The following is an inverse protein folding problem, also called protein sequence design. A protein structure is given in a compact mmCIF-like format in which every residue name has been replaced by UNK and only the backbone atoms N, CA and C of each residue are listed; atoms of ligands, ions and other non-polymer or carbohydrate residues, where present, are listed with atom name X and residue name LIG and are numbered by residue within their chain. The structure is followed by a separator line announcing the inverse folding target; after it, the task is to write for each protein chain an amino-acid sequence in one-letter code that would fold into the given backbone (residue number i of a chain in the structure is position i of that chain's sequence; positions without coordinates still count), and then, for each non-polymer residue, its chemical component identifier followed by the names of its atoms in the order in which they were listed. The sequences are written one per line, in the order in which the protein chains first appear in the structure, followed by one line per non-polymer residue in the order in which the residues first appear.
data_IF_986604621394
#
_entry.id   IF_986604621394
#
_cell.length_a   1.000
_cell.length_b   1.000
_cell.length_c   1.000
_cell.angle_alpha   90.00
_cell.angle_beta   90.00
_cell.angle_gamma   90.00
#
_symmetry.space_group_name_H-M   'P 1'
#
loop_
_entity.id
_entity.type
_entity.pdbx_description
1 polymer ?
#
# COMPACT_ATOMS: atom_id res chain seq x y z
N UNK A 1 11.44 12.60 21.09
CA UNK A 1 11.62 13.71 20.36
C UNK A 1 10.16 14.35 20.16
N UNK A 2 9.71 15.75 20.16
CA UNK A 2 8.66 16.56 19.70
C UNK A 2 8.55 16.42 17.87
N UNK A 3 7.17 16.71 17.60
CA UNK A 3 7.27 16.49 16.06
C UNK A 3 8.18 17.70 15.46
N UNK A 4 8.07 18.99 16.12
CA UNK A 4 8.86 20.27 15.68
C UNK A 4 10.52 19.87 15.78
N UNK A 5 11.15 18.81 16.63
CA UNK A 5 12.26 18.37 16.02
C UNK A 5 12.93 17.57 15.46
N UNK A 6 11.59 16.54 15.21
CA UNK A 6 11.91 15.59 14.07
C UNK A 6 11.46 16.59 12.72
N UNK A 7 10.68 17.12 12.52
CA UNK A 7 11.40 18.10 11.27
C UNK A 7 11.93 18.78 11.27
N UNK A 8 12.11 19.65 12.01
CA UNK A 8 13.57 20.29 11.85
C UNK A 8 15.01 19.31 11.41
N UNK A 9 15.07 18.33 12.07
CA UNK A 9 15.99 17.24 12.07
C UNK A 9 15.86 16.76 10.48
N UNK A 10 15.21 16.97 9.61
CA UNK A 10 15.13 15.68 8.67
C UNK A 10 14.54 17.30 7.41
N UNK A 11 14.66 18.59 7.74
CA UNK A 11 14.15 19.58 6.57
C UNK A 11 13.23 19.71 5.98
N UNK A 12 12.28 18.99 6.93
CA UNK A 12 10.28 18.82 6.65
C UNK A 12 9.78 20.37 6.97
N UNK A 13 9.17 20.79 6.08
CA UNK A 13 8.27 22.20 6.31
C UNK A 13 7.40 21.75 6.99
N UNK A 14 7.25 22.42 8.35
CA UNK A 14 5.74 22.18 9.20
C UNK A 14 5.00 23.00 9.06
N UNK A 15 3.30 23.42 9.55
CA UNK A 15 2.52 24.72 9.52
C UNK A 15 1.60 24.19 10.89
N UNK A 16 2.21 24.91 12.03
CA UNK A 16 1.44 25.29 13.06
C UNK A 16 0.14 26.38 12.74
N UNK A 17 -0.42 26.18 14.07
CA UNK A 17 -1.33 27.36 13.97
C UNK A 17 -2.99 27.61 13.09
N UNK A 18 -2.63 26.49 12.42
CA UNK A 18 -4.39 26.38 11.31
C UNK A 18 -5.13 25.85 11.95
N UNK A 19 -6.81 26.06 11.32
CA UNK A 19 -7.58 25.14 11.51
C UNK A 19 -7.51 24.05 11.16
N UNK A 20 -6.94 23.20 11.43
CA UNK A 20 -6.88 21.74 10.82
C UNK A 20 -8.06 21.05 10.96
N UNK A 21 -8.97 20.97 11.90
CA UNK A 21 -10.40 20.46 11.68
C UNK A 21 -11.15 20.86 10.73
N UNK A 22 -11.32 22.01 10.46
CA UNK A 22 -11.88 22.87 8.73
C UNK A 22 -11.14 22.65 7.74
N UNK A 23 -9.66 22.13 7.83
CA UNK A 23 -9.39 21.75 6.41
C UNK A 23 -9.82 20.26 6.00
N UNK A 24 -9.55 19.72 7.22
CA UNK A 24 -10.16 18.25 7.01
C UNK A 24 -11.74 17.95 6.60
N UNK A 25 -12.45 18.71 7.04
CA UNK A 25 -14.06 18.67 7.02
C UNK A 25 -14.05 19.55 4.86
N UNK A 26 -13.59 20.51 4.91
CA UNK A 26 -12.98 20.50 3.29
C UNK A 26 -12.81 19.45 2.86
N UNK A 27 -11.76 19.22 3.07
CA UNK A 27 -11.55 18.07 2.00
C UNK A 27 -12.17 16.24 2.27
N UNK A 28 -13.16 16.41 3.60
CA UNK A 28 -14.33 15.33 2.99
C UNK A 28 -15.37 15.56 2.05
N UNK A 29 -15.76 17.11 2.61
CA UNK A 29 -16.67 17.40 1.38
C UNK A 29 -16.57 17.78 -0.25
N UNK A 30 -15.22 17.88 -0.33
CA UNK A 30 -14.99 18.37 -1.86
C UNK A 30 -14.28 17.68 -2.22
N UNK A 31 -13.45 16.50 -1.62
CA UNK A 31 -12.68 15.57 -1.85
C UNK A 31 -11.10 15.90 -1.84
N UNK A 32 -9.94 15.47 -2.19
CA UNK A 32 -8.52 15.57 -2.00
C UNK A 32 -8.25 16.57 -2.93
N UNK A 33 -7.65 17.89 -2.49
CA UNK A 33 -7.36 19.01 -3.06
C UNK A 33 -5.69 19.13 -3.28
N UNK A 34 -5.02 19.69 -4.54
CA UNK A 34 -3.92 20.42 -4.56
C UNK A 34 -3.61 21.61 -3.19
N UNK A 35 -1.97 21.70 -2.98
CA UNK A 35 -2.01 22.43 -2.07
C UNK A 35 -0.44 22.81 -2.02
N UNK A 36 -0.11 23.96 -1.55
CA UNK A 36 1.65 24.01 -1.35
C UNK A 36 1.61 24.44 0.24
N UNK A 37 2.97 24.04 0.76
CA UNK A 37 3.47 24.90 1.77
C UNK A 37 4.70 25.65 1.14
N UNK A 38 4.98 27.20 1.72
CA UNK A 38 5.87 27.95 1.08
C UNK A 38 6.73 28.68 2.30
N UNK A 39 7.76 28.79 2.37
CA UNK A 39 8.67 30.18 2.51
C UNK A 39 8.86 31.02 2.00
N UNK A 40 8.73 30.46 0.31
CA UNK A 40 9.42 31.81 -0.80
C UNK A 40 7.79 33.27 0.14
N UNK A 41 8.71 34.41 -0.20
CA UNK A 41 8.39 35.13 -0.53
C UNK A 41 6.77 36.01 -1.49
N UNK A 42 6.91 34.92 -2.36
CA UNK A 42 6.27 35.17 -3.78
C UNK A 42 4.57 35.83 -3.42
N UNK A 43 4.18 36.53 -4.04
CA UNK A 43 2.51 37.24 -4.25
C UNK A 43 1.70 35.75 -4.29
N UNK A 44 0.51 35.74 -3.77
CA UNK A 44 -0.55 34.84 -3.52
C UNK A 44 -1.12 34.33 -4.71
N UNK A 45 -0.70 35.24 -6.02
CA UNK A 45 -1.31 35.14 -6.89
C UNK A 45 -0.39 34.26 -7.90
N UNK A 46 1.31 34.33 -7.46
CA UNK A 46 2.13 33.44 -8.12
C UNK A 46 2.24 31.89 -7.11
N UNK A 47 1.96 31.69 -6.15
CA UNK A 47 1.89 30.65 -5.40
C UNK A 47 0.90 29.75 -5.96
N UNK A 48 -0.75 30.40 -6.04
CA UNK A 48 -2.41 29.71 -6.76
C UNK A 48 -1.56 29.24 -8.24
N UNK A 49 -1.07 30.48 -8.73
CA UNK A 49 -0.54 29.59 -10.04
C UNK A 49 0.41 28.41 -9.93
N UNK A 50 1.27 28.54 -9.46
CA UNK A 50 2.14 27.16 -8.83
C UNK A 50 1.18 26.04 -8.50
N UNK A 51 0.39 25.92 -7.59
CA UNK A 51 -0.71 24.91 -7.11
C UNK A 51 -1.45 24.51 -8.93
N UNK A 52 -1.88 25.72 -9.08
CA UNK A 52 -2.84 24.88 -10.44
C UNK A 52 -2.18 23.88 -11.34
N UNK A 53 -0.36 24.42 -11.57
CA UNK A 53 0.19 23.81 -12.41
C UNK A 53 0.66 22.75 -12.22
N UNK A 54 0.42 21.80 -10.85
CA UNK A 54 0.72 20.73 -10.32
C UNK A 54 0.13 19.69 -11.21
N UNK A 55 0.86 18.62 -11.67
CA UNK A 55 -0.34 17.56 -12.53
C UNK A 55 -0.86 16.83 -11.22
N UNK A 56 -2.63 16.19 -11.47
CA UNK A 56 -2.65 15.39 -10.81
C UNK A 56 -1.92 14.22 -10.14
N UNK A 57 -2.40 13.01 -9.29
CA UNK A 57 -1.81 12.33 -9.03
C UNK A 57 -1.60 11.00 -9.92
N UNK A 58 -2.99 11.02 -10.58
CA UNK A 58 -3.14 10.00 -11.43
C UNK A 58 -2.05 10.41 -12.95
N UNK A 59 -1.30 9.16 -13.68
CA UNK A 59 -0.41 9.53 -15.14
C UNK A 59 0.58 9.97 -14.62
N UNK A 60 1.15 9.55 -13.18
CA UNK A 60 2.80 9.64 -12.89
C UNK A 60 3.27 8.30 -12.35
N UNK A 61 4.25 7.66 -12.54
CA UNK A 61 5.06 6.87 -12.02
C UNK A 61 5.74 6.96 -10.93
N UNK A 62 4.75 7.14 -9.76
CA UNK A 62 5.49 7.56 -8.55
C UNK A 62 6.54 6.63 -7.83
N UNK A 63 6.03 4.78 -8.40
CA UNK A 63 6.46 3.62 -7.13
C UNK A 63 8.04 4.00 -7.74
N UNK A 64 8.01 4.02 -9.10
CA UNK A 64 9.77 3.86 -9.86
C UNK A 64 10.46 5.37 -9.19
N UNK A 65 10.08 6.28 -8.23
CA UNK A 65 10.83 7.45 -7.20
C UNK A 65 11.18 6.90 -6.27
N UNK A 66 10.14 6.14 -5.90
CA UNK A 66 9.88 5.49 -4.22
C UNK A 66 10.82 4.35 -3.94
N UNK A 67 10.56 3.40 -4.80
CA UNK A 67 11.12 2.23 -4.69
C UNK A 67 12.89 2.06 -4.52
N UNK A 68 13.56 1.07 -4.17
CA UNK A 68 14.83 0.82 -4.18
C UNK A 68 15.33 0.54 -5.45
N UNK A 69 16.73 1.16 -5.53
CA UNK A 69 17.65 1.17 -6.68
C UNK A 69 18.47 -0.55 -7.26
N UNK A 70 18.77 -0.76 -5.56
CA UNK A 70 19.62 -2.01 -5.34
C UNK A 70 18.76 -3.01 -4.79
N UNK A 71 18.76 -4.32 -5.14
CA UNK A 71 18.28 -5.60 -4.96
C UNK A 71 19.09 -5.61 -3.62
N UNK A 72 18.84 -5.62 -2.01
CA UNK A 72 19.66 -6.22 -0.90
C UNK A 72 18.47 -6.78 -0.31
N UNK A 73 19.71 -7.53 0.89
CA UNK A 73 18.53 -8.68 1.68
C UNK A 73 18.68 -8.11 3.34
N UNK A 74 17.49 -8.70 3.98
CA UNK A 74 17.26 -8.36 5.11
C UNK A 74 17.03 -9.99 6.52
N UNK A 75 17.70 -9.86 7.44
CA UNK A 75 17.16 -11.61 7.99
C UNK A 75 18.03 -12.65 7.43
N UNK A 76 18.16 -13.74 7.76
CA UNK A 76 19.18 -15.00 7.58
C UNK A 76 18.30 -16.00 8.32
N UNK A 77 16.67 -16.11 8.04
CA UNK A 77 15.44 -17.41 8.07
C UNK A 77 15.70 -18.11 7.17
N UNK A 78 15.04 -19.33 7.43
CA UNK A 78 15.37 -20.63 6.43
C UNK A 78 14.60 -20.25 5.31
N UNK A 79 13.12 -20.08 5.47
CA UNK A 79 12.12 -19.01 4.50
C UNK A 79 12.64 -18.05 4.15
N UNK A 80 12.56 -18.40 2.35
CA UNK A 80 13.17 -17.05 1.59
C UNK A 80 11.93 -16.08 1.08
N UNK A 81 11.87 -15.05 1.03
CA UNK A 81 10.14 -14.08 0.93
C UNK A 81 11.08 -13.23 -0.13
N UNK A 82 11.02 -13.21 -1.77
CA UNK A 82 11.31 -12.01 -2.21
C UNK A 82 10.14 -11.00 -2.27
N UNK A 83 10.82 -9.67 -1.75
CA UNK A 83 9.90 -8.49 -1.65
C UNK A 83 9.61 -7.52 -2.89
N UNK A 84 8.76 -7.10 -3.43
CA UNK A 84 8.72 -6.07 -4.64
C UNK A 84 8.66 -5.01 -3.76
N UNK A 85 9.55 -3.79 -3.81
CA UNK A 85 9.66 -2.64 -3.15
C UNK A 85 8.80 -1.90 -4.31
N UNK A 86 7.55 -1.39 -3.77
CA UNK A 86 6.94 -0.27 -4.64
C UNK A 86 6.82 1.62 -3.72
N UNK A 87 7.64 1.41 -3.35
CA UNK A 87 7.77 2.62 -1.62
C UNK A 87 7.31 1.40 -0.41
N UNK A 88 8.31 0.62 0.01
CA UNK A 88 7.94 -0.33 0.77
C UNK A 88 8.16 0.14 2.35
N UNK A 89 7.01 0.52 3.32
CA UNK A 89 7.77 0.52 4.23
C UNK A 89 8.69 -0.22 5.51
N UNK A 90 9.53 -0.31 5.56
CA UNK A 90 10.57 -0.95 6.31
C UNK A 90 10.03 -1.50 7.30
N UNK A 91 8.93 -1.24 7.82
CA UNK A 91 8.39 -2.29 8.76
C UNK A 91 7.24 -3.55 7.93
N UNK A 92 7.53 -4.00 7.06
CA UNK A 92 6.99 -4.96 6.16
C UNK A 92 8.10 -5.86 6.15
N UNK A 93 9.32 -5.56 5.54
CA UNK A 93 10.38 -6.58 5.71
C UNK A 93 11.03 -7.09 7.30
N UNK A 94 10.84 -5.89 8.40
CA UNK A 94 11.12 -6.54 9.50
C UNK A 94 9.83 -6.98 10.24
N UNK A 95 8.98 -7.35 9.87
CA UNK A 95 7.82 -8.46 10.11
C UNK A 95 8.01 -9.58 9.67
N UNK A 96 8.33 -9.70 8.00
CA UNK A 96 8.76 -10.78 7.67
C UNK A 96 9.69 -11.64 8.24
N UNK A 97 10.88 -10.85 8.74
CA UNK A 97 12.35 -11.06 9.01
C UNK A 97 11.93 -11.60 10.58
N UNK A 98 10.83 -10.79 11.37
CA UNK A 98 10.40 -11.54 12.94
C UNK A 98 9.59 -13.11 12.42
N UNK A 99 9.19 -13.22 11.47
CA UNK A 99 8.52 -14.47 11.49
C UNK A 99 9.67 -15.73 10.95
N UNK A 100 11.11 -15.02 11.23
CA UNK A 100 11.88 -16.31 10.71
C UNK A 100 12.38 -16.04 8.95
N UNK A 101 11.96 -15.26 8.36
CA UNK A 101 12.24 -15.60 6.78
C UNK A 101 13.45 -14.13 6.41
N UNK A 102 14.34 -14.61 5.40
CA UNK A 102 15.31 -14.56 5.27
C UNK A 102 14.24 -13.31 3.67
N UNK A 103 14.48 -12.08 3.73
CA UNK A 103 13.45 -11.07 2.48
C UNK A 103 15.11 -10.51 1.64
N UNK A 104 14.59 -10.77 0.27
CA UNK A 104 15.56 -10.30 -0.75
C UNK A 104 14.61 -8.91 -1.07
N UNK A 105 14.72 -7.80 -1.14
CA UNK A 105 14.01 -6.73 -1.21
C UNK A 105 14.81 -6.21 -2.30
N UNK A 106 13.76 -6.06 -3.88
CA UNK A 106 13.77 -6.05 -5.43
C UNK A 106 13.23 -4.54 -5.59
N UNK A 107 13.67 -3.93 -6.73
CA UNK A 107 13.21 -2.59 -7.50
C UNK A 107 11.98 -3.21 -8.21
N UNK A 108 10.92 -2.15 -8.09
CA UNK A 108 9.35 -2.40 -8.50
C UNK A 108 9.18 -2.84 -10.36
N UNK A 109 10.34 -2.68 -11.22
CA UNK A 109 10.55 -3.32 -12.33
C UNK A 109 10.86 -4.41 -12.47
N UNK A 110 11.25 -5.04 -11.18
CA UNK A 110 12.15 -6.68 -11.21
C UNK A 110 11.12 -7.67 -12.11
N UNK A 111 11.60 -8.31 -13.15
CA UNK A 111 11.05 -9.27 -14.09
C UNK A 111 10.49 -10.35 -13.04
N UNK A 112 9.09 -11.21 -13.75
CA UNK A 112 9.17 -12.47 -13.48
C UNK A 112 10.31 -13.52 -13.55
N UNK A 113 10.92 -13.54 -14.39
CA UNK A 113 12.45 -14.46 -14.49
C UNK A 113 13.43 -14.40 -13.72
N UNK A 114 13.51 -13.16 -13.16
CA UNK A 114 14.62 -12.46 -12.35
C UNK A 114 13.98 -12.78 -10.88
N UNK A 115 13.15 -12.52 -10.91
CA UNK A 115 12.15 -12.91 -9.18
C UNK A 115 12.55 -14.81 -8.85
N UNK A 116 11.91 -15.36 -10.15
CA UNK A 116 11.98 -16.51 -10.06
C UNK A 116 13.71 -17.42 -9.82
N UNK A 117 14.35 -16.90 -10.28
CA UNK A 117 15.56 -17.07 -10.53
C UNK A 117 16.42 -17.21 -9.16
N UNK A 118 15.88 -16.04 -8.35
CA UNK A 118 16.43 -15.87 -6.61
C UNK A 118 15.63 -16.87 -6.10
N UNK A 119 15.21 -17.88 -6.53
CA UNK A 119 14.17 -19.38 -5.68
C UNK A 119 13.58 -18.91 -4.55
N UNK A 120 12.34 -17.98 -4.57
CA UNK A 120 11.57 -17.73 -3.30
C UNK A 120 10.61 -18.48 -3.07
N UNK A 121 10.37 -19.00 -1.67
CA UNK A 121 9.37 -19.70 -0.90
C UNK A 121 7.84 -18.99 -1.20
N UNK A 122 7.78 -17.27 -1.07
CA UNK A 122 6.99 -16.70 -1.04
C UNK A 122 7.24 -15.33 -2.04
N UNK A 123 5.94 -14.60 -2.53
CA UNK A 123 6.15 -13.33 -3.23
C UNK A 123 5.69 -12.40 -1.99
N UNK A 124 5.95 -11.74 -1.68
CA UNK A 124 5.53 -10.14 -1.15
C UNK A 124 4.88 -8.98 -1.81
N UNK A 125 4.29 -8.06 -2.05
CA UNK A 125 4.14 -6.73 -2.45
C UNK A 125 3.67 -5.77 -1.61
N UNK A 126 4.48 -5.06 -1.96
CA UNK A 126 4.65 -4.22 -0.86
C UNK A 126 3.51 -2.71 -0.94
N UNK A 127 3.39 -2.07 0.00
CA UNK A 127 2.49 -0.67 -0.29
C UNK A 127 3.45 0.34 -1.06
N UNK A 128 2.82 1.45 -1.69
CA UNK A 128 3.26 2.46 -2.44
C UNK A 128 2.45 3.79 -3.05
N UNK A 129 2.84 4.34 -3.43
CA UNK A 129 2.18 5.63 -3.66
C UNK A 129 1.88 5.92 -5.05
N UNK A 130 0.75 6.56 -5.36
CA UNK A 130 0.01 6.91 -7.07
C UNK A 130 -1.03 5.72 -6.82
N UNK A 131 -1.28 5.90 -8.09
CA UNK A 131 -2.30 4.97 -8.83
C UNK A 131 -1.60 3.35 -9.16
N UNK A 132 -2.37 2.93 -9.34
CA UNK A 132 -2.38 1.03 -9.50
C UNK A 132 -2.29 1.11 -11.31
N UNK A 133 -2.70 1.75 -11.56
CA UNK A 133 -3.43 1.94 -13.10
C UNK A 133 -1.77 2.47 -13.76
N UNK A 134 -0.92 3.58 -13.25
CA UNK A 134 0.09 3.55 -13.44
C UNK A 134 1.52 2.60 -13.74
N UNK A 135 1.41 1.93 -13.12
CA UNK A 135 2.35 0.81 -13.22
C UNK A 135 2.12 -0.44 -13.60
N UNK A 136 1.30 -0.33 -14.79
CA UNK A 136 0.78 -1.73 -15.49
C UNK A 136 2.60 -2.91 -15.74
N UNK A 137 2.98 -2.69 -15.77
CA UNK A 137 4.71 -3.51 -15.95
C UNK A 137 4.22 -4.10 -14.50
N UNK A 138 4.03 -4.02 -12.92
CA UNK A 138 4.14 -4.66 -11.94
C UNK A 138 2.82 -5.60 -11.79
N UNK A 139 1.73 -4.88 -12.64
CA UNK A 139 0.35 -5.86 -12.98
C UNK A 139 0.52 -6.39 -13.52
N UNK A 140 1.49 -6.92 -14.99
CA UNK A 140 1.80 -7.71 -15.53
C UNK A 140 2.51 -8.50 -15.11
N UNK A 141 3.70 -8.30 -14.38
CA UNK A 141 4.80 -8.84 -13.31
C UNK A 141 4.25 -9.98 -12.39
N UNK A 142 3.07 -9.16 -11.32
CA UNK A 142 2.29 -10.04 -10.34
C UNK A 142 1.07 -10.96 -11.25
N UNK A 143 0.62 -10.80 -12.34
CA UNK A 143 -0.03 -11.57 -13.33
C UNK A 143 0.82 -13.05 -13.55
N UNK A 144 1.74 -12.65 -13.99
CA UNK A 144 2.78 -14.14 -14.60
C UNK A 144 3.36 -14.55 -13.26
N UNK A 145 3.41 -14.35 -12.04
CA UNK A 145 3.64 -15.08 -11.04
C UNK A 145 2.42 -15.95 -10.38
N UNK A 146 0.88 -15.31 -10.41
CA UNK A 146 -0.24 -16.15 -9.60
C UNK A 146 -0.03 -17.35 -10.36
N UNK A 147 -0.28 -18.19 -9.42
CA UNK A 147 -0.01 -19.64 -9.25
C UNK A 147 1.13 -20.21 -9.22
N UNK A 148 2.22 -19.72 -9.20
CA UNK A 148 4.03 -20.16 -9.28
C UNK A 148 4.43 -20.29 -7.69
N UNK A 149 3.83 -19.26 -6.73
CA UNK A 149 4.25 -19.19 -5.76
C UNK A 149 3.02 -18.32 -5.09
N UNK A 150 2.76 -18.69 -3.44
CA UNK A 150 2.39 -17.90 -2.26
C UNK A 150 2.27 -16.27 -2.76
N UNK A 151 1.56 -15.86 -2.28
CA UNK A 151 1.65 -14.21 -2.58
C UNK A 151 0.71 -13.54 -1.64
N UNK A 152 1.22 -12.27 -0.60
CA UNK A 152 0.94 -11.83 -0.04
C UNK A 152 1.29 -10.36 -0.31
N UNK A 153 0.12 -9.48 -0.52
CA UNK A 153 -0.17 -7.79 -1.08
C UNK A 153 -0.50 -6.88 0.10
N UNK A 154 0.01 -5.77 0.46
CA UNK A 154 -0.35 -4.73 1.12
C UNK A 154 -0.77 -3.50 0.39
N UNK A 155 -1.38 -2.63 0.58
CA UNK A 155 -2.51 -1.53 -0.02
C UNK A 155 -2.03 -1.55 -1.57
N UNK A 156 -0.88 -0.60 -1.97
CA UNK A 156 -0.75 -0.95 -3.30
C UNK A 156 -0.45 -2.48 -3.57
N UNK A 157 0.37 -2.88 -3.22
CA UNK A 157 0.58 -4.96 -3.53
C UNK A 157 -1.25 -4.90 -3.77
N UNK A 158 -2.58 -5.09 -2.72
CA UNK A 158 -3.53 -5.22 -2.81
C UNK A 158 -4.45 -4.68 -4.19
N UNK A 159 -4.02 -3.69 -4.39
CA UNK A 159 -4.66 -3.12 -5.75
C UNK A 159 -3.97 -3.32 -7.02
N UNK A 160 -2.55 -3.93 -7.11
CA UNK A 160 -1.77 -4.64 -7.83
C UNK A 160 -2.42 -5.94 -8.41
N UNK A 161 -2.61 -6.89 -7.08
CA UNK A 161 -3.29 -8.15 -7.08
C UNK A 161 -4.76 -7.84 -7.53
N UNK A 162 -5.64 -7.21 -7.23
CA UNK A 162 -6.83 -6.61 -7.93
C UNK A 162 -7.01 -6.63 -9.50
N UNK A 163 -5.92 -5.48 -9.93
CA UNK A 163 -5.71 -5.25 -11.51
C UNK A 163 -5.30 -6.72 -12.38
N UNK A 164 -4.42 -7.46 -11.40
CA UNK A 164 -3.63 -8.75 -12.17
C UNK A 164 -4.79 -9.56 -12.12
N UNK A 165 -5.51 -9.91 -11.10
CA UNK A 165 -6.61 -10.89 -11.51
C UNK A 165 -8.52 -10.33 -12.36
N UNK A 166 -7.83 -9.53 -12.95
CA UNK A 166 -9.07 -8.96 -13.82
C UNK A 166 -9.51 -7.86 -13.55
N UNK A 167 -9.69 -7.45 -12.35
CA UNK A 167 -10.47 -6.51 -11.21
C UNK A 167 -10.33 -4.96 -12.15
N UNK A 168 -11.05 -4.26 -11.25
CA UNK A 168 -9.97 -2.80 -11.73
C UNK A 168 -10.74 -2.03 -10.39
N UNK A 169 -9.76 -0.87 -10.10
CA UNK A 169 -9.82 -0.26 -8.94
C UNK A 169 -10.64 1.67 -9.82
N UNK A 170 -11.04 1.86 -8.55
CA UNK A 170 -11.52 3.34 -8.57
C UNK A 170 -10.75 4.39 -7.35
N UNK A 171 -11.03 5.73 -7.63
CA UNK A 171 -10.35 6.72 -7.05
C UNK A 171 -11.56 7.01 -5.79
N UNK A 172 -10.97 7.10 -4.76
CA UNK A 172 -11.88 7.18 -3.56
C UNK A 172 -11.80 9.13 -3.42
N UNK A 173 -13.13 9.65 -3.13
CA UNK A 173 -13.00 11.01 -2.67
C UNK A 173 -12.38 11.65 -2.14
N UNK A 174 -11.90 11.40 -0.69
CA UNK A 174 -10.95 11.39 -0.02
C UNK A 174 -9.85 10.76 0.61
N UNK A 175 -9.93 9.12 0.10
CA UNK A 175 -9.80 8.04 0.80
C UNK A 175 -9.67 7.71 1.89
N UNK A 176 -9.14 6.48 2.83
CA UNK A 176 -9.02 6.46 4.24
C UNK A 176 -7.88 6.90 4.65
N UNK A 177 -7.50 7.41 5.61
CA UNK A 177 -6.20 7.79 6.22
C UNK A 177 -6.48 8.50 7.52
N UNK A 178 -5.72 7.12 8.84
CA UNK A 178 -5.68 7.18 10.14
C UNK A 178 -5.25 5.78 10.28
N UNK A 179 -5.27 5.65 12.24
CA UNK A 179 -4.91 4.42 12.48
C UNK A 179 -6.01 3.88 13.50
N UNK A 180 -7.01 4.17 12.93
CA UNK A 180 -8.62 3.54 13.66
C UNK A 180 -10.12 3.46 12.29
N UNK A 181 -10.02 3.07 11.15
CA UNK A 181 -10.66 2.22 10.43
C UNK A 181 -10.85 1.18 11.04
N UNK A 182 -11.89 1.01 11.29
CA UNK A 182 -12.59 -0.52 11.87
C UNK A 182 -12.50 -1.64 10.23
N UNK A 183 -11.75 -2.63 10.05
CA UNK A 183 -12.16 -3.85 9.13
C UNK A 183 -12.52 -4.91 9.35
N UNK A 184 -13.75 -5.15 8.69
CA UNK A 184 -14.31 -6.87 8.93
C UNK A 184 -13.96 -7.99 8.56
N UNK A 185 -12.96 -9.25 8.96
CA UNK A 185 -12.74 -10.31 8.16
C UNK A 185 -14.15 -10.82 7.97
N UNK A 186 -14.76 -11.50 6.65
CA UNK A 186 -15.57 -11.73 6.42
C UNK A 186 -15.86 -13.32 6.09
N UNK A 187 -14.13 -14.00 6.80
CA UNK A 187 -13.98 -15.44 7.12
C UNK A 187 -14.50 -16.11 8.55
N UNK A 188 -13.82 -14.87 9.27
CA UNK A 188 -14.09 -15.21 10.94
C UNK A 188 -15.07 -14.24 11.11
N UNK A 189 -15.54 -13.44 11.01
CA UNK A 189 -16.77 -12.43 11.57
C UNK A 189 -16.04 -11.47 12.05
N UNK A 190 -14.65 -11.43 12.57
CA UNK A 190 -14.34 -10.62 13.88
C UNK A 190 -13.92 -8.95 12.79
N UNK A 191 -14.20 -8.48 14.07
CA UNK A 191 -13.24 -6.93 13.48
C UNK A 191 -12.35 -6.41 14.35
N UNK A 192 -11.47 -5.80 13.64
CA UNK A 192 -10.18 -5.50 13.83
C UNK A 192 -9.73 -3.58 13.70
N UNK A 193 -9.35 -3.23 14.39
CA UNK A 193 -9.48 -1.61 13.48
C UNK A 193 -7.82 -0.94 13.44
N UNK A 194 -7.77 -0.94 11.53
CA UNK A 194 -6.40 -0.90 11.27
C UNK A 194 -6.02 0.55 10.73
N UNK A 195 -4.78 0.29 10.30
CA UNK A 195 -4.31 1.57 9.75
C UNK A 195 -4.22 1.75 8.22
N UNK A 196 -4.72 3.30 8.04
CA UNK A 196 -5.20 2.81 6.47
C UNK A 196 -4.46 4.21 5.88
N UNK A 197 -3.49 4.45 4.45
CA UNK A 197 -3.17 5.34 4.03
C UNK A 197 -3.32 5.15 2.46
N UNK A 198 -4.44 5.02 2.02
CA UNK A 198 -4.76 5.00 0.36
C UNK A 198 -5.73 5.73 0.02
N UNK A 199 -5.73 6.52 -1.10
CA UNK A 199 -6.68 6.86 -2.16
C UNK A 199 -7.55 6.45 -3.04
N UNK A 200 -7.36 4.79 -3.54
CA UNK A 200 -7.88 4.61 -4.57
C UNK A 200 -8.16 2.81 -3.67
N UNK A 201 -9.16 1.85 -4.18
CA UNK A 201 -9.84 0.86 -3.45
C UNK A 201 -10.42 0.17 -5.04
N UNK A 202 -10.09 -1.31 -4.52
CA UNK A 202 -10.47 -2.58 -5.82
C UNK A 202 -12.20 -2.11 -5.49
N UNK A 203 -12.50 -2.47 -6.87
CA UNK A 203 -13.84 -2.41 -7.25
C UNK A 203 -14.30 -3.83 -7.12
N UNK A 204 -15.39 -4.60 -6.60
CA UNK A 204 -15.91 -5.69 -5.83
C UNK A 204 -16.62 -6.24 -7.18
N UNK A 205 -17.68 -5.36 -8.07
CA UNK A 205 -18.36 -5.84 -9.26
C UNK A 205 -17.32 -6.61 -10.13
N UNK A 206 -16.47 -6.13 -9.99
CA UNK A 206 -15.34 -6.34 -11.65
C UNK A 206 -14.44 -7.84 -11.20
N UNK A 207 -14.58 -8.10 -10.17
CA UNK A 207 -13.79 -9.72 -9.71
C UNK A 207 -14.46 -10.91 -9.76
N UNK A 208 -14.03 -11.49 -10.57
CA UNK A 208 -14.39 -13.22 -11.03
C UNK A 208 -14.92 -13.69 -9.48
N UNK A 209 -15.80 -13.79 -9.58
CA UNK A 209 -16.46 -14.48 -8.17
C UNK A 209 -16.59 -16.20 -8.22
N UNK A 210 -15.57 -16.49 -8.83
CA UNK A 210 -15.38 -17.96 -9.21
C UNK A 210 -13.66 -18.24 -8.45
N UNK A 211 -13.16 -16.99 -8.82
CA UNK A 211 -11.61 -17.42 -8.76
C UNK A 211 -11.39 -16.64 -6.98
N UNK A 212 -11.79 -15.74 -7.29
CA UNK A 212 -11.83 -14.73 -5.80
C UNK A 212 -13.04 -14.31 -4.93
N UNK A 213 -12.59 -14.17 -3.70
CA UNK A 213 -13.33 -14.09 -2.80
C UNK A 213 -13.16 -12.68 -1.92
N UNK A 214 -13.83 -11.63 -1.78
CA UNK A 214 -13.90 -10.28 -0.89
C UNK A 214 -13.28 -11.21 0.38
N UNK A 215 -12.31 -10.77 1.47
CA UNK A 215 -12.16 -11.44 2.46
C UNK A 215 -12.29 -10.49 3.61
N UNK A 216 -12.23 -9.03 3.49
CA UNK A 216 -12.18 -8.05 4.14
C UNK A 216 -12.83 -6.70 3.96
N UNK A 217 -13.95 -5.80 4.53
CA UNK A 217 -14.94 -4.80 4.12
C UNK A 217 -14.43 -3.52 4.97
N UNK A 218 -14.50 -2.75 4.64
CA UNK A 218 -14.18 -1.51 5.87
C UNK A 218 -15.79 -1.55 6.41
N UNK A 219 -16.00 -1.53 7.32
CA UNK A 219 -17.09 -1.34 8.52
C UNK A 219 -18.07 -0.26 7.71
N UNK A 220 -17.70 1.00 7.75
CA UNK A 220 -17.82 2.60 7.57
C UNK A 220 -18.43 2.74 5.89
N UNK A 221 -18.04 2.17 5.10
CA UNK A 221 -18.68 2.46 3.47
C UNK A 221 -18.63 1.06 2.65
N UNK A 222 -18.19 0.16 3.31
CA UNK A 222 -18.17 -1.39 2.68
C UNK A 222 -17.00 -1.87 1.51
N UNK A 223 -15.96 -0.60 1.51
CA UNK A 223 -14.75 -0.84 0.62
C UNK A 223 -14.04 -2.13 0.73
N UNK A 224 -14.23 -2.59 -0.03
CA UNK A 224 -13.26 -3.74 -0.16
C UNK A 224 -11.68 -3.56 0.43
N UNK A 225 -11.49 -4.22 1.26
CA UNK A 225 -10.63 -4.53 2.24
C UNK A 225 -9.16 -5.46 2.07
N UNK A 226 -9.69 -6.47 1.71
CA UNK A 226 -9.11 -7.45 1.45
C UNK A 226 -9.39 -8.51 0.11
N UNK A 227 -8.84 -9.34 -0.33
CA UNK A 227 -9.21 -10.27 -1.58
C UNK A 227 -8.65 -11.58 -0.93
N UNK A 228 -8.67 -12.72 -1.41
CA UNK A 228 -8.47 -14.01 -1.04
C UNK A 228 -8.46 -14.64 -2.39
N UNK A 229 -7.72 -15.72 -3.23
CA UNK A 229 -8.36 -16.46 -3.57
C UNK A 229 -8.06 -17.75 -3.51
N UNK A 230 -9.54 -18.52 -4.13
CA UNK A 230 -10.36 -19.63 -3.53
C UNK A 230 -9.43 -21.06 -3.64
N UNK A 231 -8.19 -20.98 -4.12
CA UNK A 231 -7.60 -22.31 -4.85
C UNK A 231 -6.03 -22.08 -4.68
N UNK A 232 -5.82 -20.75 -5.13
CA UNK A 232 -3.87 -20.76 -4.76
C UNK A 232 -3.81 -19.82 -4.01
N UNK A 233 -2.39 -20.17 -3.34
CA UNK A 233 -1.72 -18.96 -2.09
C UNK A 233 -1.45 -17.82 -2.05
N UNK A 234 -2.87 -17.08 -2.28
CA UNK A 234 -2.76 -15.47 -2.69
C UNK A 234 -3.87 -14.94 -1.85
N UNK A 235 -3.73 -14.03 -1.08
CA UNK A 235 -4.31 -12.92 -0.89
C UNK A 235 -3.92 -11.84 -0.42
N UNK A 236 -4.27 -10.77 0.03
CA UNK A 236 -4.42 -9.58 -0.04
C UNK A 236 -4.84 -8.49 0.99
N UNK A 237 -4.26 -7.35 2.05
CA UNK A 237 -5.26 -6.75 2.74
C UNK A 237 -4.62 -4.83 1.87
N UNK A 238 -5.94 -4.19 1.91
CA UNK A 238 -5.79 -2.75 1.44
C UNK A 238 -5.24 -2.24 2.87
N UNK A 239 -5.82 -2.45 3.57
CA UNK A 239 -4.95 -1.55 4.76
C UNK A 239 -3.31 -2.40 5.62
N UNK A 240 -2.88 -1.45 6.66
CA UNK A 240 -1.14 -1.65 6.67
C UNK A 240 -0.99 -2.94 7.95
N UNK A 241 -1.10 -3.91 7.58
CA UNK A 241 -0.88 -5.14 8.71
C UNK A 241 0.46 -4.42 9.75
N UNK A 242 1.66 -4.15 9.23
CA UNK A 242 2.71 -3.55 9.43
C UNK A 242 2.80 -2.63 10.48
N UNK A 243 1.78 -1.90 10.85
CA UNK A 243 1.46 -1.18 11.59
C UNK A 243 2.72 0.29 11.39
N UNK A 244 3.26 0.85 12.45
CA UNK A 244 4.00 2.01 12.52
C UNK A 244 4.14 3.23 10.75
N UNK A 245 2.99 3.54 11.59
CA UNK A 245 1.87 3.98 12.84
C UNK A 245 1.05 3.06 12.69
N UNK A 246 0.57 2.69 13.95
CA UNK A 246 -1.03 2.19 14.20
C UNK A 246 -0.91 1.25 14.78
N UNK A 247 -2.50 0.00 14.46
CA UNK A 247 -2.26 -1.02 16.00
C UNK A 247 -1.93 -1.87 15.15
N UNK A 248 -1.34 -3.17 16.00
CA UNK A 248 -0.60 -3.84 15.76
C UNK A 248 -1.87 -5.54 15.36
N UNK A 249 -2.90 -5.27 15.76
CA UNK A 249 -3.93 -6.18 15.91
C UNK A 249 -3.89 -7.12 14.53
N UNK A 250 -3.07 -7.01 13.18
CA UNK A 250 -3.16 -7.69 12.09
C UNK A 250 -1.69 -8.13 11.69
N UNK A 251 -0.96 -7.92 12.42
CA UNK A 251 0.37 -8.98 12.56
C UNK A 251 0.05 -10.25 12.29
N UNK A 252 -1.08 -10.73 12.98
CA UNK A 252 -0.74 -12.28 12.57
C UNK A 252 -0.67 -12.37 10.84
N UNK A 253 -1.12 -11.79 10.06
CA UNK A 253 -1.24 -11.97 8.52
C UNK A 253 -0.16 -12.18 8.11
N UNK A 254 0.94 -12.05 8.32
CA UNK A 254 2.67 -12.19 8.53
C UNK A 254 2.58 -13.73 8.24
N UNK A 255 2.24 -14.03 9.65
CA UNK A 255 2.14 -15.59 9.89
C UNK A 255 1.42 -16.03 9.22
N UNK A 256 0.31 -16.13 9.12
CA UNK A 256 -0.54 -16.71 7.73
C UNK A 256 0.16 -17.03 6.62
N UNK A 257 0.81 -16.11 6.34
CA UNK A 257 1.51 -15.57 4.69
C UNK A 257 2.76 -16.63 5.24
N UNK A 258 3.55 -17.01 6.09
CA UNK A 258 4.63 -18.08 6.04
C UNK A 258 4.32 -19.13 6.27
N UNK A 259 2.70 -19.67 6.51
CA UNK A 259 2.32 -20.73 6.66
C UNK A 259 1.79 -21.41 5.14
N UNK A 260 1.80 -20.22 4.25
CA UNK A 260 1.28 -20.60 3.56
C UNK A 260 2.52 -21.46 2.22
N UNK A 261 3.79 -20.61 2.81
CA UNK A 261 5.26 -21.45 2.11
C UNK A 261 5.58 -22.91 2.40
#
# INVERSE_FOLDING_TARGET
MSVDAFLKKHNVLGLAGIATRALTKRLRSEGTMRGIITTNPDSDEAVLQKVKSVHDLSGQDFVKQASTKEIYQEGDGSKHVVLIDYGAKGNIARSLVNQGCRVTVVPCYTTKDRIMKLKPDGLMLSNGPGDPKDVPYAVETVKQLIGKLPIFGICLGHQIIGLALGGDTYKLKFGHRGGNHPVKNLITGEVTITSQNHGFAVREDTLNPDEVMVSHINVNDRTVEGLKHKTLPLFSVQYHPEAAPGPTDSEYLFKEFVNLM
#
